data_IF_396796606399
#
_entry.id   IF_396796606399
#
_cell.length_a   1.000
_cell.length_b   1.000
_cell.length_c   1.000
_cell.angle_alpha   90.00
_cell.angle_beta   90.00
_cell.angle_gamma   90.00
#
_symmetry.space_group_name_H-M   'P 1'
#
loop_
_entity.id
_entity.type
_entity.pdbx_description
1 polymer ?
#
# COMPACT_ATOMS: atom_id res chain seq x y z
N UNK A 1 -28.06 69.36 -10.49
CA UNK A 1 -26.93 68.86 -9.80
C UNK A 1 -27.49 67.24 -9.31
N UNK A 2 -28.58 66.90 -9.57
CA UNK A 2 -29.07 65.77 -9.21
C UNK A 2 -28.57 64.34 -10.25
N UNK A 3 -28.58 65.48 -11.62
CA UNK A 3 -27.99 64.22 -12.89
C UNK A 3 -26.48 63.48 -12.84
N UNK A 4 -25.55 64.54 -12.34
CA UNK A 4 -24.20 64.22 -12.17
C UNK A 4 -23.91 62.86 -11.58
N UNK A 5 -24.88 63.31 -10.22
CA UNK A 5 -24.91 61.85 -8.96
C UNK A 5 -25.26 60.67 -9.29
N UNK A 6 -26.30 60.58 -10.15
CA UNK A 6 -26.85 59.57 -10.69
C UNK A 6 -26.26 58.84 -11.72
N UNK A 7 -25.77 59.63 -12.96
CA UNK A 7 -24.74 59.10 -13.59
C UNK A 7 -23.29 58.35 -13.06
N UNK A 8 -22.99 59.18 -12.35
CA UNK A 8 -21.76 58.40 -11.12
C UNK A 8 -22.00 57.33 -10.68
N UNK A 9 -23.19 56.89 -10.24
CA UNK A 9 -23.86 55.61 -9.73
C UNK A 9 -24.17 54.98 -10.76
N UNK A 10 -24.40 55.37 -11.37
CA UNK A 10 -24.42 54.36 -12.44
C UNK A 10 -23.17 53.52 -13.11
N UNK A 11 -22.07 54.49 -13.15
CA UNK A 11 -20.93 54.12 -13.69
C UNK A 11 -20.20 53.00 -12.47
N UNK A 12 -20.60 53.42 -11.50
CA UNK A 12 -20.01 52.36 -10.14
C UNK A 12 -20.69 51.13 -10.42
N UNK A 13 -22.03 51.12 -10.27
CA UNK A 13 -22.83 49.91 -10.14
C UNK A 13 -22.29 48.94 -11.58
N UNK A 14 -22.12 49.82 -12.60
CA UNK A 14 -21.63 48.91 -13.93
C UNK A 14 -20.18 48.07 -13.93
N UNK A 15 -19.33 49.40 -13.26
CA UNK A 15 -17.88 48.87 -12.77
C UNK A 15 -18.27 47.82 -11.60
N UNK A 16 -19.02 47.74 -11.01
CA UNK A 16 -19.08 47.06 -9.87
C UNK A 16 -19.59 45.20 -10.47
N UNK A 17 -20.52 45.67 -11.35
CA UNK A 17 -21.37 44.15 -12.31
C UNK A 17 -19.89 43.54 -13.12
N UNK A 18 -19.03 44.13 -13.43
CA UNK A 18 -17.82 43.92 -14.64
C UNK A 18 -17.13 43.37 -13.71
N UNK A 19 -16.65 43.55 -12.49
CA UNK A 19 -15.48 42.69 -11.52
C UNK A 19 -15.82 41.69 -11.45
N UNK A 20 -17.71 41.70 -10.48
CA UNK A 20 -18.45 40.74 -10.17
C UNK A 20 -18.35 39.72 -10.99
N UNK A 21 -18.41 39.82 -12.46
CA UNK A 21 -18.41 38.62 -13.22
C UNK A 21 -17.11 37.68 -13.53
N UNK A 22 -15.87 39.14 -13.81
CA UNK A 22 -14.30 38.99 -14.12
C UNK A 22 -14.31 38.05 -12.35
N UNK A 23 -14.90 38.50 -11.16
CA UNK A 23 -14.32 37.31 -9.95
C UNK A 23 -14.70 35.74 -10.38
N UNK A 24 -16.40 35.96 -10.78
CA UNK A 24 -17.15 34.87 -11.01
C UNK A 24 -16.61 34.10 -11.95
N UNK A 25 -15.97 34.21 -12.55
CA UNK A 25 -14.95 33.22 -13.86
C UNK A 25 -13.71 32.77 -13.58
N UNK A 26 -12.91 33.66 -12.22
CA UNK A 26 -12.20 33.41 -11.91
C UNK A 26 -11.81 32.62 -10.88
N UNK A 27 -13.01 32.40 -10.22
CA UNK A 27 -13.39 31.38 -9.55
C UNK A 27 -13.67 30.06 -9.74
N UNK A 28 -14.69 30.14 -11.18
CA UNK A 28 -15.19 28.98 -11.30
C UNK A 28 -13.86 28.29 -12.05
N UNK A 29 -12.93 29.27 -13.37
CA UNK A 29 -11.87 28.39 -13.21
C UNK A 29 -10.73 28.18 -12.55
N UNK A 30 -10.67 28.49 -11.30
CA UNK A 30 -9.93 28.18 -10.07
C UNK A 30 -10.43 26.53 -9.34
N UNK A 31 -12.16 26.64 -9.24
CA UNK A 31 -12.82 25.58 -8.96
C UNK A 31 -12.15 24.04 -10.00
N UNK A 32 -12.21 24.77 -11.23
CA UNK A 32 -12.25 23.61 -12.15
C UNK A 32 -10.81 23.02 -12.38
N UNK A 33 -9.65 23.87 -11.63
CA UNK A 33 -8.22 23.54 -11.63
C UNK A 33 -8.00 22.58 -10.48
N UNK A 34 -8.60 23.29 -9.05
CA UNK A 34 -8.43 22.29 -8.13
C UNK A 34 -8.99 21.36 -8.30
N UNK A 35 -10.18 21.15 -9.02
CA UNK A 35 -10.62 19.69 -9.29
C UNK A 35 -10.11 18.64 -9.92
N UNK A 36 -8.96 19.15 -10.92
CA UNK A 36 -8.73 18.28 -12.05
C UNK A 36 -6.99 18.14 -10.87
N UNK A 37 -6.57 19.18 -10.51
CA UNK A 37 -5.48 18.43 -9.36
C UNK A 37 -5.58 17.52 -8.14
N UNK A 38 -6.94 17.44 -7.94
CA UNK A 38 -7.38 16.96 -6.79
C UNK A 38 -7.77 15.21 -7.40
N UNK A 39 -7.97 15.11 -8.61
CA UNK A 39 -8.30 13.52 -9.25
C UNK A 39 -6.98 13.13 -9.52
N UNK A 40 -5.78 14.47 -10.17
CA UNK A 40 -4.48 13.75 -10.26
C UNK A 40 -3.96 13.08 -8.92
N UNK A 41 -4.19 13.73 -7.70
CA UNK A 41 -3.35 13.09 -6.49
C UNK A 41 -4.22 11.96 -6.33
N UNK A 42 -5.85 11.88 -6.71
CA UNK A 42 -6.56 10.73 -6.28
C UNK A 42 -5.55 9.84 -6.82
N UNK A 43 -5.69 9.26 -8.04
CA UNK A 43 -5.23 8.61 -9.44
C UNK A 43 -3.83 8.24 -8.18
N UNK A 44 -2.79 8.94 -8.02
CA UNK A 44 -1.53 8.83 -7.96
C UNK A 44 -1.54 8.02 -6.72
N UNK A 45 -2.53 8.37 -5.66
CA UNK A 45 -2.76 7.45 -4.59
C UNK A 45 -3.07 6.14 -4.65
N UNK A 46 -4.13 6.02 -5.19
CA UNK A 46 -4.43 5.27 -6.33
C UNK A 46 -3.67 3.97 -6.41
N UNK A 47 -2.46 4.27 -7.80
CA UNK A 47 -1.96 3.08 -8.15
C UNK A 47 -0.91 3.18 -6.74
N UNK A 48 -0.47 4.38 -5.80
CA UNK A 48 0.67 4.07 -5.11
C UNK A 48 0.11 3.00 -4.11
N UNK A 49 -1.30 2.68 -3.67
CA UNK A 49 -1.47 1.50 -2.80
C UNK A 49 -2.19 0.70 -3.77
N UNK A 50 -2.27 0.28 -4.95
CA UNK A 50 -2.10 -0.73 -5.63
C UNK A 50 -0.70 -1.30 -5.57
N UNK A 51 0.32 -0.64 -5.72
CA UNK A 51 1.70 -0.79 -6.05
C UNK A 51 2.28 -1.65 -4.66
N UNK A 52 1.44 -1.03 -3.80
CA UNK A 52 1.75 -1.79 -2.24
C UNK A 52 1.08 -3.15 -2.12
N UNK A 53 0.06 -3.27 -2.67
CA UNK A 53 -0.90 -4.80 -2.68
C UNK A 53 0.15 -5.43 -3.54
N UNK A 54 0.86 -5.61 -4.59
CA UNK A 54 1.39 -6.19 -5.75
C UNK A 54 2.84 -6.67 -4.76
N UNK A 55 3.25 -5.41 -4.00
CA UNK A 55 4.41 -5.63 -3.33
C UNK A 55 3.70 -7.00 -2.18
N UNK A 56 3.30 -6.92 -1.31
CA UNK A 56 2.38 -7.59 -0.74
C UNK A 56 2.62 -9.01 -1.13
N UNK A 57 1.58 -9.61 -2.16
CA UNK A 57 1.82 -10.18 -3.26
C UNK A 57 2.90 -11.13 -3.63
N UNK A 58 3.81 -10.47 -3.81
CA UNK A 58 5.13 -11.14 -4.33
C UNK A 58 5.65 -11.37 -3.19
N UNK A 59 5.50 -10.94 -2.10
CA UNK A 59 6.23 -11.17 -0.55
C UNK A 59 5.87 -12.58 -0.24
N UNK A 60 4.16 -12.82 -0.18
CA UNK A 60 3.58 -13.99 0.27
C UNK A 60 3.87 -14.97 -1.36
N UNK A 61 4.26 -14.60 -1.99
CA UNK A 61 4.95 -15.95 -3.31
C UNK A 61 6.19 -16.35 -3.01
N UNK A 62 6.95 -15.27 -2.22
CA UNK A 62 8.31 -15.70 -2.30
C UNK A 62 8.65 -16.30 -0.97
N UNK A 63 7.72 -16.26 0.33
CA UNK A 63 7.43 -16.78 1.24
C UNK A 63 7.41 -17.71 1.11
N UNK A 64 5.98 -18.55 0.36
CA UNK A 64 5.33 -19.61 0.06
C UNK A 64 6.61 -20.35 -0.89
N UNK A 65 6.97 -19.94 -1.83
CA UNK A 65 8.16 -20.70 -2.11
C UNK A 65 9.44 -21.21 -1.54
N UNK A 66 9.92 -20.09 -0.51
CA UNK A 66 10.77 -20.24 0.83
C UNK A 66 10.33 -21.44 1.78
N UNK A 67 8.72 -21.34 2.05
CA UNK A 67 8.03 -22.69 2.76
C UNK A 67 8.10 -23.88 2.01
N UNK A 68 8.29 -23.97 0.98
CA UNK A 68 8.02 -25.07 0.01
C UNK A 68 9.54 -26.11 0.05
N UNK A 69 10.40 -24.91 0.09
CA UNK A 69 11.99 -25.47 0.06
C UNK A 69 12.57 -25.96 1.35
N UNK A 70 12.09 -25.16 2.60
CA UNK A 70 12.21 -25.69 3.89
C UNK A 70 11.60 -26.73 3.69
N UNK A 71 10.61 -27.23 3.82
CA UNK A 71 10.21 -28.63 3.74
C UNK A 71 10.62 -29.37 2.51
N UNK A 72 11.26 -29.06 1.48
CA UNK A 72 11.89 -30.19 1.10
C UNK A 72 13.47 -30.55 1.57
N UNK A 73 14.05 -29.83 1.82
CA UNK A 73 14.93 -29.89 2.85
C UNK A 73 15.26 -30.25 4.18
N UNK A 74 14.18 -29.75 4.97
CA UNK A 74 14.03 -31.02 6.01
C UNK A 74 13.49 -32.51 5.86
N UNK A 75 12.96 -32.94 4.93
CA UNK A 75 12.58 -34.27 4.28
C UNK A 75 14.02 -35.07 4.19
N UNK A 76 14.84 -33.94 2.83
CA UNK A 76 16.02 -34.66 2.77
C UNK A 76 17.22 -34.73 3.78
N UNK A 77 17.16 -33.73 4.77
CA UNK A 77 17.49 -33.90 5.90
C UNK A 77 17.22 -34.86 6.81
N UNK A 78 15.92 -34.89 6.82
CA UNK A 78 15.66 -36.74 7.95
C UNK A 78 15.89 -37.93 6.81
N UNK A 79 15.89 -38.18 5.85
CA UNK A 79 16.31 -38.95 5.32
C UNK A 79 17.52 -39.58 5.52
N UNK A 80 18.71 -38.25 5.19
CA UNK A 80 19.84 -38.61 5.27
C UNK A 80 20.46 -38.77 6.93
N UNK A 81 19.42 -38.20 7.91
CA UNK A 81 19.97 -38.74 9.29
C UNK A 81 19.64 -40.03 9.61
N UNK A 82 18.44 -40.36 8.77
CA UNK A 82 18.23 -41.85 9.41
C UNK A 82 19.05 -43.17 8.62
N UNK A 83 19.71 -42.47 7.64
CA UNK A 83 21.24 -43.23 6.96
C UNK A 83 22.17 -43.29 7.60
N UNK A 84 22.38 -42.20 8.13
CA UNK A 84 23.68 -41.78 9.32
C UNK A 84 23.48 -42.70 10.27
N UNK A 85 22.67 -42.63 11.25
CA UNK A 85 22.05 -43.58 12.48
C UNK A 85 22.08 -45.16 11.83
N UNK A 86 21.55 -45.68 10.84
CA UNK A 86 21.85 -47.23 10.75
C UNK A 86 23.36 -47.20 9.56
N UNK A 87 24.13 -46.26 9.82
CA UNK A 87 25.59 -46.30 9.73
C UNK A 87 26.26 -46.18 11.17
N UNK A 88 25.55 -46.34 11.93
CA UNK A 88 26.00 -46.25 13.91
C UNK A 88 26.47 -45.10 14.17
N UNK A 89 25.97 -43.91 13.40
CA UNK A 89 26.62 -42.11 13.80
C UNK A 89 25.11 -42.14 14.53
N UNK A 90 25.75 -41.04 15.66
CA UNK A 90 24.64 -39.90 16.32
C UNK A 90 24.50 -38.74 15.87
N UNK A 91 24.19 -38.39 14.81
CA UNK A 91 23.95 -37.37 13.84
C UNK A 91 22.96 -36.34 15.12
N UNK A 92 23.14 -35.38 15.23
CA UNK A 92 22.24 -34.17 16.20
C UNK A 92 20.76 -34.11 15.78
N UNK A 93 19.98 -33.31 16.30
CA UNK A 93 18.71 -32.71 16.23
C UNK A 93 18.38 -32.05 15.06
N UNK A 94 17.10 -32.28 13.85
CA UNK A 94 16.53 -31.76 13.21
C UNK A 94 15.96 -30.82 13.82
N UNK A 95 16.01 -29.45 12.91
CA UNK A 95 15.24 -28.10 13.15
C UNK A 95 13.73 -28.51 13.52
N UNK A 96 13.31 -27.05 14.12
CA UNK A 96 11.71 -27.61 14.18
C UNK A 96 11.45 -27.73 13.18
N UNK A 97 9.97 -28.84 12.49
CA UNK A 97 8.80 -28.83 11.74
C UNK A 97 8.25 -28.04 12.06
N UNK A 98 7.94 -27.25 10.06
CA UNK A 98 7.07 -26.42 10.12
C UNK A 98 5.59 -26.63 10.38
N UNK A 99 4.72 -26.01 10.96
CA UNK A 99 3.26 -26.41 11.42
C UNK A 99 2.44 -26.35 10.87
N UNK A 100 0.96 -26.98 10.03
CA UNK A 100 0.07 -26.70 9.07
C UNK A 100 0.86 -27.13 7.76
N UNK A 101 -0.27 -27.25 6.42
CA UNK A 101 0.02 -28.07 5.51
C UNK A 101 0.09 -26.61 4.56
N UNK A 102 -0.43 -25.41 4.71
CA UNK A 102 -0.55 -23.98 3.63
C UNK A 102 0.11 -23.42 4.02
N UNK A 103 0.78 -22.52 3.23
CA UNK A 103 1.78 -21.31 3.90
C UNK A 103 1.46 -20.51 4.34
N UNK A 104 0.02 -20.36 4.40
CA UNK A 104 -1.16 -19.39 5.20
C UNK A 104 -0.50 -19.31 7.18
N UNK A 105 -0.54 -21.10 7.02
CA UNK A 105 -0.68 -21.09 8.37
C UNK A 105 0.49 -20.84 8.94
N UNK A 106 1.48 -21.98 8.13
CA UNK A 106 3.17 -21.29 8.53
C UNK A 106 3.51 -19.96 8.86
N UNK A 107 2.59 -19.00 7.42
CA UNK A 107 3.17 -17.52 8.03
C UNK A 107 2.22 -17.29 9.09
N UNK A 108 0.78 -17.26 9.46
CA UNK A 108 0.53 -17.77 10.47
C UNK A 108 1.43 -17.38 11.79
N UNK A 109 1.53 -18.88 12.18
CA UNK A 109 2.23 -18.90 12.79
C UNK A 109 3.90 -18.13 13.48
N UNK A 110 4.96 -18.11 11.54
CA UNK A 110 5.80 -17.51 11.83
C UNK A 110 5.85 -15.77 12.58
N UNK A 111 4.38 -15.48 12.02
CA UNK A 111 3.76 -13.99 12.45
C UNK A 111 3.82 -14.06 14.02
N UNK A 112 3.15 -15.22 14.69
CA UNK A 112 3.13 -14.79 16.15
C UNK A 112 4.98 -15.14 17.09
N UNK A 113 5.36 -16.21 16.01
CA UNK A 113 6.95 -16.21 16.60
C UNK A 113 7.36 -14.91 17.23
N UNK A 114 7.10 -14.14 15.95
CA UNK A 114 8.22 -12.98 15.78
C UNK A 114 7.82 -12.08 16.81
N UNK A 115 6.73 -11.52 17.12
CA UNK A 115 5.89 -11.07 17.71
C UNK A 115 6.19 -11.45 19.23
N UNK A 116 6.31 -12.75 19.36
CA UNK A 116 6.36 -13.10 21.10
C UNK A 116 8.51 -13.13 21.21
N UNK A 117 8.80 -13.13 20.22
CA UNK A 117 10.37 -12.98 20.18
C UNK A 117 10.55 -10.99 20.41
N UNK A 118 9.51 -10.58 20.72
CA UNK A 118 9.83 -8.86 20.77
C UNK A 118 10.85 -8.36 19.15
N UNK A 119 10.49 -9.21 17.96
CA UNK A 119 11.08 -8.64 16.39
C UNK A 119 10.15 -7.72 15.85
N UNK A 120 8.98 -7.84 16.29
CA UNK A 120 8.01 -7.18 15.53
C UNK A 120 7.07 -6.56 16.70
#
# INVERSE_FOLDING_TARGET
MSGQSVDRLMDVVLQMRINLSHITETLHQQTCEIRQQLDGVFDERKRALEGCLRGIDQKLIECSASIAEYRRLFADLAIMREKLVQLGADPGGLPAALPGETASDVIAWRLRELRDESRM
#
